data_IF_625794457643
#
_entry.id   IF_625794457643
#
_cell.length_a   1.000
_cell.length_b   1.000
_cell.length_c   1.000
_cell.angle_alpha   90.00
_cell.angle_beta   90.00
_cell.angle_gamma   90.00
#
_symmetry.space_group_name_H-M   'P 1'
#
loop_
_entity.id
_entity.type
_entity.pdbx_description
1 polymer ?
#
# COMPACT_ATOMS: atom_id res chain seq x y z
N UNK A 1 -1.81 28.55 4.74
CA UNK A 1 -1.86 27.81 3.36
C UNK A 1 -2.01 26.27 3.54
N UNK A 2 -1.89 25.51 4.76
CA UNK A 2 -2.23 24.54 5.20
C UNK A 2 -3.95 24.07 5.43
N UNK A 3 -4.84 24.34 4.69
CA UNK A 3 -6.48 24.25 4.87
C UNK A 3 -7.17 23.31 3.96
N UNK A 4 -6.12 23.47 2.54
CA UNK A 4 -6.57 23.39 0.85
C UNK A 4 -6.56 21.40 0.56
N UNK A 5 -4.89 21.20 1.24
CA UNK A 5 -4.27 19.88 0.42
C UNK A 5 -5.51 18.39 0.84
N UNK A 6 -6.40 18.74 1.61
CA UNK A 6 -6.95 17.15 2.00
C UNK A 6 -8.42 17.79 1.50
N UNK A 7 -8.38 18.92 1.29
CA UNK A 7 -10.56 19.48 0.61
C UNK A 7 -11.05 19.24 -1.05
N UNK A 8 -9.69 19.10 -1.66
CA UNK A 8 -9.57 19.65 -2.65
C UNK A 8 -10.38 18.37 -3.50
N UNK A 9 -10.19 17.29 -2.73
CA UNK A 9 -10.74 16.14 -4.19
C UNK A 9 -12.41 15.72 -4.07
N UNK A 10 -13.20 16.92 -3.41
CA UNK A 10 -14.44 16.36 -2.97
C UNK A 10 -15.44 16.83 -3.73
N UNK A 11 -15.38 16.80 -5.42
CA UNK A 11 -16.40 17.61 -6.31
C UNK A 11 -16.10 16.75 -7.42
N UNK A 12 -16.06 15.18 -7.33
CA UNK A 12 -15.68 14.57 -8.75
C UNK A 12 -17.06 13.26 -7.62
N UNK A 13 -17.65 12.63 -8.98
CA UNK A 13 -19.10 11.67 -9.16
C UNK A 13 -18.31 10.62 -7.65
N UNK A 14 -18.79 10.48 -6.57
CA UNK A 14 -18.67 9.55 -6.23
C UNK A 14 -19.14 7.99 -6.55
N UNK A 15 -17.72 7.34 -6.44
CA UNK A 15 -17.58 6.21 -7.27
C UNK A 15 -18.53 5.38 -6.32
N UNK A 16 -19.09 4.08 -6.77
CA UNK A 16 -19.98 3.17 -6.32
C UNK A 16 -19.20 2.12 -5.14
N UNK A 17 -17.93 2.74 -5.43
CA UNK A 17 -16.87 1.86 -4.46
C UNK A 17 -16.32 2.58 -3.25
N UNK A 18 -16.91 1.69 -2.37
CA UNK A 18 -16.65 2.50 -1.12
C UNK A 18 -14.56 2.95 -0.80
N UNK A 19 -14.27 3.58 -0.30
CA UNK A 19 -13.40 4.50 0.15
C UNK A 19 -13.19 4.22 1.34
N UNK A 20 -12.15 3.19 2.11
CA UNK A 20 -11.70 3.05 3.36
C UNK A 20 -10.05 3.16 3.26
N UNK A 21 -9.64 3.80 2.41
CA UNK A 21 -8.00 3.39 2.57
C UNK A 21 -7.68 5.07 1.43
N UNK A 22 -6.46 5.71 2.20
CA UNK A 22 -6.01 6.90 1.08
C UNK A 22 -5.58 6.47 0.09
N UNK A 23 -5.07 7.40 -0.53
CA UNK A 23 -4.61 7.57 -2.02
C UNK A 23 -3.24 6.82 -2.19
N UNK A 24 -2.83 7.24 -0.70
CA UNK A 24 -1.27 6.40 -0.93
C UNK A 24 -1.36 5.17 -0.89
N UNK A 25 -2.33 4.78 -0.05
CA UNK A 25 -2.54 2.87 0.13
C UNK A 25 -2.78 2.45 -0.78
N UNK A 26 -3.67 3.64 -1.73
CA UNK A 26 -4.07 2.55 -3.19
C UNK A 26 -2.61 2.77 -4.06
N UNK A 27 -2.05 3.68 -3.86
CA UNK A 27 -0.64 3.32 -5.04
C UNK A 27 -0.02 2.37 -4.61
N UNK A 28 0.28 1.83 -3.07
CA UNK A 28 0.61 0.81 -2.57
C UNK A 28 0.23 -0.65 -3.12
N UNK A 29 -0.92 -0.75 -2.62
CA UNK A 29 -2.55 -2.16 -3.33
C UNK A 29 -2.67 -2.62 -4.26
N UNK A 30 -2.51 -1.08 -5.16
CA UNK A 30 -3.55 -1.23 -6.21
C UNK A 30 -2.50 -1.06 -7.96
N UNK A 31 -1.79 0.25 -7.80
CA UNK A 31 -1.13 0.20 -8.62
C UNK A 31 0.32 -0.07 -8.55
N UNK A 32 1.09 -0.22 -7.77
CA UNK A 32 2.17 -1.35 -7.42
C UNK A 32 1.87 -2.45 -7.82
N UNK A 33 0.65 -3.66 -7.52
CA UNK A 33 0.82 -4.89 -7.52
C UNK A 33 0.10 -4.97 -9.15
N UNK A 34 -0.68 -3.84 -9.93
CA UNK A 34 -1.07 -4.27 -10.82
C UNK A 34 0.64 -3.69 -12.15
N UNK A 35 1.29 -2.66 -11.85
CA UNK A 35 2.44 -2.75 -12.62
C UNK A 35 3.25 -3.94 -12.47
N UNK A 36 3.37 -4.33 -11.05
CA UNK A 36 4.27 -6.03 -11.34
C UNK A 36 3.47 -6.95 -11.91
N UNK A 37 2.15 -6.88 -12.03
CA UNK A 37 1.75 -8.16 -12.79
C UNK A 37 1.57 -7.95 -13.90
N UNK A 38 1.68 -6.18 -14.77
CA UNK A 38 2.45 -6.45 -15.91
C UNK A 38 3.29 -6.71 -16.36
N UNK A 39 4.60 -6.10 -15.17
CA UNK A 39 5.90 -6.60 -15.87
C UNK A 39 5.73 -8.30 -15.66
N UNK A 40 4.93 -9.04 -14.83
CA UNK A 40 4.90 -10.59 -15.10
C UNK A 40 4.43 -10.70 -16.86
N UNK A 41 3.47 -10.33 -16.95
CA UNK A 41 2.81 -10.59 -18.48
C UNK A 41 3.93 -10.12 -19.52
N UNK A 42 4.84 -9.11 -19.32
CA UNK A 42 5.88 -8.60 -20.49
C UNK A 42 6.79 -9.98 -20.04
N UNK A 43 7.31 -10.07 -19.32
CA UNK A 43 8.92 -11.31 -19.23
C UNK A 43 7.68 -12.52 -19.74
N UNK A 44 6.27 -13.37 -19.38
CA UNK A 44 5.53 -13.95 -20.17
C UNK A 44 5.62 -14.11 -21.25
N UNK A 45 5.35 -13.26 -22.00
CA UNK A 45 5.36 -12.95 -23.29
C UNK A 45 6.11 -13.24 -23.57
N UNK A 46 7.60 -12.70 -23.68
CA UNK A 46 8.80 -12.79 -23.80
C UNK A 46 9.52 -14.09 -24.33
N UNK A 47 9.34 -15.22 -22.74
CA UNK A 47 9.50 -16.60 -22.77
C UNK A 47 8.80 -17.52 -23.84
N UNK A 48 6.98 -17.17 -24.17
CA UNK A 48 6.52 -17.68 -24.68
C UNK A 48 6.70 -17.63 -26.30
N UNK A 49 6.66 -16.34 -26.30
CA UNK A 49 6.65 -16.18 -28.17
C UNK A 49 7.98 -16.01 -28.31
N UNK A 50 9.21 -15.93 -27.87
CA UNK A 50 10.61 -15.95 -28.05
C UNK A 50 11.33 -17.49 -27.48
N UNK A 51 12.85 -17.57 -27.89
CA UNK A 51 13.96 -18.27 -27.40
C UNK A 51 13.74 -17.27 -26.19
N UNK A 52 13.89 -18.07 -25.02
CA UNK A 52 14.91 -17.11 -23.81
C UNK A 52 16.10 -17.32 -23.99
N UNK A 53 17.03 -17.89 -24.68
CA UNK A 53 17.97 -17.55 -24.40
C UNK A 53 18.55 -18.78 -25.95
N UNK A 54 19.84 -18.04 -26.77
CA UNK A 54 20.36 -18.73 -27.75
C UNK A 54 21.57 -18.77 -28.01
N UNK A 55 21.95 -19.74 -27.97
CA UNK A 55 23.52 -20.43 -27.63
C UNK A 55 24.24 -20.33 -29.12
N UNK A 56 25.77 -20.18 -29.27
CA UNK A 56 26.50 -20.07 -30.30
C UNK A 56 26.84 -21.65 -30.50
N UNK A 57 26.25 -22.85 -30.81
CA UNK A 57 26.94 -23.93 -30.83
C UNK A 57 27.28 -24.52 -32.28
N UNK A 58 28.57 -25.25 -31.50
CA UNK A 58 29.59 -25.58 -32.90
C UNK A 58 28.47 -25.87 -33.83
N UNK A 59 29.09 -26.40 -35.23
CA UNK A 59 28.14 -26.56 -36.20
C UNK A 59 28.19 -27.74 -36.19
N UNK A 60 28.51 -28.95 -35.40
CA UNK A 60 28.25 -30.15 -35.75
C UNK A 60 26.69 -30.44 -34.98
N UNK A 61 26.61 -29.31 -34.19
CA UNK A 61 25.20 -29.41 -33.15
C UNK A 61 24.10 -28.86 -34.02
N UNK A 62 23.62 -29.97 -34.81
CA UNK A 62 22.66 -29.39 -35.63
C UNK A 62 20.91 -30.26 -35.18
N UNK A 63 19.83 -29.43 -35.08
CA UNK A 63 18.49 -29.69 -35.07
C UNK A 63 18.34 -29.70 -32.92
N UNK A 64 18.29 -31.21 -33.03
CA UNK A 64 17.71 -31.20 -31.71
C UNK A 64 19.31 -31.08 -30.79
N UNK A 65 20.34 -31.11 -30.91
CA UNK A 65 21.70 -31.07 -30.22
C UNK A 65 21.61 -29.47 -29.88
N UNK A 66 21.00 -28.39 -30.94
CA UNK A 66 21.31 -27.11 -30.47
C UNK A 66 19.85 -26.69 -29.29
N UNK A 67 18.75 -27.78 -29.53
CA UNK A 67 17.60 -27.21 -28.80
C UNK A 67 17.82 -27.76 -27.32
N UNK A 68 18.65 -28.92 -27.03
CA UNK A 68 19.36 -29.52 -25.66
C UNK A 68 20.27 -28.47 -25.40
N UNK A 69 21.12 -27.76 -26.18
CA UNK A 69 22.09 -27.28 -25.81
C UNK A 69 21.80 -25.92 -25.04
N UNK A 70 20.63 -25.25 -25.59
CA UNK A 70 19.98 -24.06 -25.39
C UNK A 70 19.30 -24.18 -24.21
N UNK A 71 18.27 -25.57 -23.64
CA UNK A 71 17.58 -26.05 -22.65
C UNK A 71 18.40 -26.12 -21.59
N UNK A 72 19.42 -26.92 -21.40
CA UNK A 72 20.75 -26.82 -20.31
C UNK A 72 21.50 -25.83 -20.15
N UNK A 73 21.42 -25.00 -20.61
CA UNK A 73 22.03 -23.60 -20.40
C UNK A 73 21.01 -22.80 -20.10
N UNK A 74 19.47 -22.92 -20.40
CA UNK A 74 18.70 -22.28 -19.62
C UNK A 74 18.06 -22.80 -18.42
N UNK A 75 18.52 -23.80 -18.05
CA UNK A 75 18.35 -24.81 -16.78
C UNK A 75 19.42 -24.66 -15.99
N UNK A 76 20.24 -24.82 -16.03
CA UNK A 76 21.60 -24.53 -15.38
C UNK A 76 22.06 -23.12 -14.69
N UNK A 77 21.58 -22.35 -15.35
CA UNK A 77 22.19 -21.03 -15.61
C UNK A 77 23.58 -20.25 -16.76
N UNK A 78 23.93 -19.41 -16.68
CA UNK A 78 25.22 -18.64 -16.85
C UNK A 78 25.93 -17.95 -16.35
N UNK A 79 27.03 -17.66 -16.27
CA UNK A 79 28.09 -16.37 -16.31
C UNK A 79 28.31 -15.34 -17.02
N UNK A 80 28.96 -14.41 -16.55
CA UNK A 80 28.94 -13.13 -17.49
C UNK A 80 30.42 -13.28 -16.91
N UNK A 81 30.95 -13.24 -18.53
CA UNK A 81 32.97 -12.52 -18.35
C UNK A 81 32.58 -11.59 -19.34
N UNK A 82 33.48 -10.22 -18.63
CA UNK A 82 33.66 -9.19 -19.45
C UNK A 82 34.49 -9.38 -21.08
N UNK A 83 34.05 -8.66 -21.76
CA UNK A 83 34.65 -8.90 -23.23
C UNK A 83 36.31 -8.75 -23.34
N UNK A 84 36.78 -7.78 -22.33
CA UNK A 84 37.91 -7.08 -22.26
C UNK A 84 38.77 -8.69 -22.05
N UNK A 85 38.01 -9.61 -21.10
CA UNK A 85 39.01 -11.21 -20.45
C UNK A 85 39.16 -12.04 -21.46
N UNK A 86 39.73 -12.06 -22.32
CA UNK A 86 39.82 -12.96 -23.80
C UNK A 86 39.91 -14.08 -23.04
N UNK A 87 40.93 -14.59 -22.16
CA UNK A 87 40.33 -15.49 -21.51
C UNK A 87 39.19 -16.46 -20.44
N UNK A 88 39.15 -17.52 -20.74
CA UNK A 88 38.13 -18.02 -19.77
C UNK A 88 38.67 -18.59 -18.73
N UNK A 89 38.51 -18.54 -17.90
CA UNK A 89 39.06 -19.03 -16.20
C UNK A 89 39.14 -20.52 -16.40
N UNK A 90 40.27 -21.33 -15.70
CA UNK A 90 40.20 -22.81 -15.41
C UNK A 90 39.00 -23.19 -14.67
N UNK A 91 38.49 -24.15 -15.08
CA UNK A 91 36.92 -24.85 -14.43
C UNK A 91 37.07 -24.90 -13.06
N UNK A 92 38.17 -25.36 -12.37
CA UNK A 92 38.68 -24.79 -10.84
C UNK A 92 38.33 -23.95 -9.93
N UNK A 93 38.22 -22.56 -10.79
CA UNK A 93 38.23 -21.80 -9.98
C UNK A 93 36.60 -21.47 -10.53
N UNK A 94 36.03 -20.65 -9.02
CA UNK A 94 34.87 -20.16 -9.01
C UNK A 94 34.79 -19.06 -10.58
N UNK A 95 33.48 -19.23 -10.83
CA UNK A 95 32.63 -18.47 -11.85
C UNK A 95 32.32 -16.89 -11.18
N UNK A 96 33.49 -16.20 -10.97
CA UNK A 96 32.78 -14.92 -10.79
C UNK A 96 31.39 -14.37 -11.65
N UNK A 97 30.52 -14.15 -10.98
CA UNK A 97 28.86 -13.36 -11.80
C UNK A 97 28.37 -14.57 -12.61
N UNK A 98 27.89 -15.57 -11.56
CA UNK A 98 26.63 -16.29 -12.06
C UNK A 98 25.41 -16.10 -11.92
N UNK A 99 24.55 -15.84 -13.25
CA UNK A 99 23.66 -15.02 -13.58
C UNK A 99 22.53 -16.41 -13.73
N UNK A 100 21.36 -16.58 -12.71
CA UNK A 100 20.51 -17.23 -12.92
C UNK A 100 19.24 -16.97 -12.48
N UNK A 101 19.28 -15.25 -11.62
CA UNK A 101 17.84 -14.77 -11.33
C UNK A 101 16.97 -14.44 -12.59
N UNK A 102 17.01 -14.53 -13.90
CA UNK A 102 16.08 -14.73 -14.80
C UNK A 102 15.07 -15.82 -14.86
N UNK A 103 15.53 -16.73 -14.07
CA UNK A 103 15.03 -17.92 -14.06
C UNK A 103 13.45 -17.60 -13.21
N UNK A 104 14.03 -16.84 -12.27
CA UNK A 104 12.94 -16.18 -10.55
C UNK A 104 12.37 -15.31 -10.70
N UNK A 105 12.97 -14.47 -11.79
CA UNK A 105 12.21 -12.94 -11.94
C UNK A 105 10.61 -12.92 -11.56
N UNK A 106 9.92 -13.73 -12.01
CA UNK A 106 8.45 -13.99 -12.09
C UNK A 106 8.16 -14.16 -11.47
N UNK A 107 8.67 -15.75 -10.22
CA UNK A 107 8.47 -15.09 -9.25
C UNK A 107 8.70 -14.52 -7.95
N UNK A 108 9.66 -13.65 -7.94
CA UNK A 108 10.11 -12.50 -7.43
C UNK A 108 9.31 -11.72 -7.47
N UNK A 109 8.60 -11.43 -8.66
CA UNK A 109 7.58 -10.25 -8.71
C UNK A 109 6.06 -10.65 -8.36
N UNK A 110 6.15 -11.84 -8.42
CA UNK A 110 4.85 -12.35 -7.48
C UNK A 110 5.24 -12.03 -6.35
N UNK A 111 6.37 -12.53 -5.54
CA UNK A 111 6.15 -12.52 -3.88
C UNK A 111 6.15 -10.85 -3.87
N UNK A 112 6.99 -10.13 -4.76
CA UNK A 112 6.82 -8.87 -4.18
C UNK A 112 5.07 -8.30 -3.98
N UNK A 113 4.03 -8.74 -5.29
CA UNK A 113 3.04 -8.09 -5.44
C UNK A 113 1.99 -9.04 -4.23
N UNK A 114 2.39 -10.09 -3.87
CA UNK A 114 1.74 -10.62 -2.83
C UNK A 114 2.14 -9.74 -1.36
N UNK A 115 3.37 -9.00 -1.20
CA UNK A 115 3.74 -8.62 -0.03
C UNK A 115 3.17 -6.98 -0.22
N UNK A 116 3.07 -6.66 -1.02
CA UNK A 116 2.12 -5.11 -1.13
C UNK A 116 0.92 -5.48 -1.28
N UNK A 117 0.31 -6.72 -1.28
CA UNK A 117 -1.29 -6.85 -0.94
C UNK A 117 -1.62 -7.26 0.20
N UNK A 118 -0.49 -7.49 1.37
CA UNK A 118 -0.34 -8.60 2.78
C UNK A 118 -1.34 -7.13 3.30
N UNK A 119 -0.82 -5.95 3.76
CA UNK A 119 -1.66 -4.86 4.49
C UNK A 119 -2.70 -4.18 4.38
N UNK A 120 -3.62 -4.42 2.81
CA UNK A 120 -4.91 -4.61 2.21
C UNK A 120 -5.55 -5.76 3.18
N UNK A 121 -5.20 -6.93 3.33
CA UNK A 121 -5.86 -7.77 3.76
C UNK A 121 -5.55 -8.14 5.22
N UNK A 122 -4.79 -7.46 5.79
CA UNK A 122 -4.75 -7.07 7.25
C UNK A 122 -5.57 -6.83 7.94
N UNK A 123 -5.65 -5.07 7.28
CA UNK A 123 -7.05 -4.15 7.38
C UNK A 123 -8.11 -4.94 7.18
N UNK A 124 -8.50 -5.30 6.34
CA UNK A 124 -9.64 -6.09 6.32
C UNK A 124 -10.06 -6.72 7.38
N UNK A 125 -8.90 -8.07 7.34
CA UNK A 125 -9.53 -9.09 8.29
C UNK A 125 -9.19 -8.35 9.86
N UNK A 126 -8.53 -7.47 10.49
CA UNK A 126 -8.49 -6.60 11.48
C UNK A 126 -10.03 -5.88 11.57
N UNK A 127 -10.38 -5.17 10.55
CA UNK A 127 -11.34 -4.32 10.19
C UNK A 127 -13.02 -5.12 10.57
N UNK A 128 -12.99 -6.55 10.43
CA UNK A 128 -13.96 -7.46 10.47
C UNK A 128 -14.23 -8.21 12.05
N UNK A 129 -12.91 -7.69 12.59
CA UNK A 129 -13.28 -8.58 13.73
C UNK A 129 -13.53 -7.34 15.24
N UNK A 130 -13.23 -6.08 14.98
CA UNK A 130 -13.78 -5.19 15.52
C UNK A 130 -15.19 -4.50 16.21
N UNK A 131 -15.92 -5.33 15.60
CA UNK A 131 -17.22 -5.32 15.95
C UNK A 131 -18.36 -4.54 14.61
N UNK A 132 -17.49 -3.83 14.20
CA UNK A 132 -18.37 -2.26 13.95
C UNK A 132 -17.99 -2.29 12.05
N UNK A 133 -19.49 -2.67 11.18
CA UNK A 133 -19.11 -3.03 10.10
C UNK A 133 -18.70 -1.57 9.43
N UNK A 134 -18.27 -0.73 8.89
CA UNK A 134 -17.99 0.38 8.25
C UNK A 134 -18.75 0.17 7.35
N UNK A 135 -17.88 -0.55 6.27
CA UNK A 135 -18.71 -1.06 4.65
C UNK A 135 -20.48 -0.91 4.80
N UNK A 136 -20.69 -1.81 5.50
CA UNK A 136 -22.33 -2.24 5.81
C UNK A 136 -23.12 -1.37 6.33
N UNK A 137 -22.66 -0.06 7.32
CA UNK A 137 -23.16 1.11 7.56
C UNK A 137 -23.92 1.91 6.36
N UNK A 138 -22.21 2.55 5.77
CA UNK A 138 -22.32 3.07 4.15
C UNK A 138 -23.23 2.45 2.66
N UNK A 139 -23.21 0.98 3.16
CA UNK A 139 -24.09 0.35 2.40
C UNK A 139 -25.58 0.29 2.53
N UNK A 140 -26.12 0.47 3.45
CA UNK A 140 -27.26 0.51 4.07
C UNK A 140 -27.68 2.13 4.32
N UNK A 141 -26.97 2.98 3.99
CA UNK A 141 -27.25 4.64 3.49
C UNK A 141 -27.54 4.53 2.26
N UNK A 142 -26.51 4.30 1.55
CA UNK A 142 -27.09 4.27 -0.10
C UNK A 142 -27.56 3.83 -0.59
N UNK A 143 -28.61 2.39 -0.29
CA UNK A 143 -28.79 1.04 -0.94
C UNK A 143 -30.43 1.36 -0.46
N UNK A 144 -30.97 1.94 0.34
CA UNK A 144 -32.11 1.94 0.79
C UNK A 144 -32.88 2.68 0.11
N UNK A 145 -34.39 2.21 -0.10
CA UNK A 145 -34.77 2.86 -1.17
C UNK A 145 -35.95 3.93 -0.20
N UNK A 146 -35.75 4.08 1.43
CA UNK A 146 -35.99 5.33 2.01
C UNK A 146 -34.65 5.54 2.58
N UNK A 147 -34.41 6.68 2.10
CA UNK A 147 -32.78 7.50 2.81
C UNK A 147 -33.02 7.80 4.09
N UNK A 148 -34.32 8.19 4.36
CA UNK A 148 -34.08 8.35 5.95
C UNK A 148 -33.98 7.40 7.09
N UNK A 149 -34.86 6.15 6.73
CA UNK A 149 -34.63 4.90 7.56
C UNK A 149 -32.90 4.38 7.52
N UNK A 150 -32.43 4.58 6.11
CA UNK A 150 -30.69 4.18 6.68
C UNK A 150 -30.00 4.82 7.33
N UNK A 151 -30.35 6.49 7.31
CA UNK A 151 -29.78 7.33 8.07
C UNK A 151 -30.02 7.53 9.55
N UNK A 152 -31.45 6.54 9.75
CA UNK A 152 -31.38 6.71 11.48
C UNK A 152 -31.06 5.57 12.00
N UNK A 153 -30.80 4.37 10.99
CA UNK A 153 -30.23 3.05 11.00
C UNK A 153 -28.82 3.01 11.86
N UNK A 154 -27.85 3.81 10.87
CA UNK A 154 -26.66 4.02 11.08
C UNK A 154 -26.84 5.26 11.95
N UNK A 155 -27.46 6.03 12.12
CA UNK A 155 -27.08 6.80 13.85
C UNK A 155 -27.43 6.29 14.66
N UNK A 156 -28.43 5.39 15.05
CA UNK A 156 -28.74 4.26 15.99
C UNK A 156 -27.19 3.73 16.59
N UNK A 157 -27.46 2.87 15.78
CA UNK A 157 -25.94 1.84 15.43
C UNK A 157 -24.90 2.38 15.74
N UNK A 158 -24.00 3.81 15.31
CA UNK A 158 -23.21 4.40 15.98
C UNK A 158 -22.73 4.74 17.20
N UNK A 159 -24.09 5.22 17.76
CA UNK A 159 -24.21 5.63 18.79
C UNK A 159 -24.21 4.22 19.76
N UNK A 160 -24.65 3.25 19.77
CA UNK A 160 -24.70 2.48 20.60
C UNK A 160 -23.33 1.94 20.79
N UNK A 161 -22.38 1.61 19.63
CA UNK A 161 -21.11 1.30 19.73
C UNK A 161 -20.65 2.13 20.16
N UNK A 162 -20.45 3.23 20.28
CA UNK A 162 -19.68 4.41 21.16
C UNK A 162 -20.31 3.93 22.35
N UNK A 163 -21.16 4.01 22.76
CA UNK A 163 -22.13 3.69 24.18
C UNK A 163 -20.98 2.55 25.10
N UNK A 164 -20.87 1.64 24.30
CA UNK A 164 -20.36 0.19 24.59
C UNK A 164 -19.13 0.54 24.16
N UNK A 165 -18.69 0.96 23.86
CA UNK A 165 -17.31 1.04 23.78
C UNK A 165 -16.56 2.72 25.21
N UNK A 166 -17.40 3.08 25.42
CA UNK A 166 -17.08 4.21 26.45
C UNK A 166 -17.05 3.35 27.51
N UNK A 167 -18.22 2.53 27.93
CA UNK A 167 -18.68 1.48 29.13
C UNK A 167 -17.65 0.33 29.26
N UNK A 168 -16.89 -0.17 28.39
CA UNK A 168 -15.75 -0.57 27.99
C UNK A 168 -14.45 -0.24 28.69
N UNK A 169 -14.63 -0.27 30.23
CA UNK A 169 -13.21 0.11 30.70
C UNK A 169 -12.37 -0.22 30.39
N UNK A 170 -11.55 -0.01 29.34
CA UNK A 170 -9.90 -0.28 29.19
C UNK A 170 -9.28 -1.28 29.57
N UNK A 171 -10.08 -2.24 29.25
CA UNK A 171 -8.98 -3.78 29.37
C UNK A 171 -8.44 -4.11 28.11
N UNK A 172 -7.16 -3.43 28.38
CA UNK A 172 -6.23 -4.24 27.35
C UNK A 172 -5.86 -5.32 27.86
N UNK A 173 -7.01 -6.28 27.73
CA UNK A 173 -6.52 -7.98 27.00
C UNK A 173 -5.28 -7.89 26.55
N UNK A 174 -3.82 -7.95 27.00
CA UNK A 174 -2.77 -8.01 25.82
C UNK A 174 -2.68 -9.78 25.30
N UNK A 175 -2.79 -9.85 24.27
CA UNK A 175 -2.78 -11.41 24.11
C UNK A 175 -3.51 -11.66 22.72
N UNK A 176 -3.06 -12.19 21.49
CA UNK A 176 -3.90 -12.45 20.23
C UNK A 176 -4.96 -13.96 20.53
N UNK A 177 -4.93 -14.50 21.92
CA UNK A 177 -5.55 -15.56 22.16
C UNK A 177 -6.77 -15.42 22.91
N UNK A 178 -6.69 -14.03 23.65
CA UNK A 178 -8.71 -13.30 23.96
C UNK A 178 -9.19 -13.14 22.44
N UNK A 179 -10.66 -13.92 22.92
CA UNK A 179 -11.74 -13.58 22.07
C UNK A 179 -12.42 -12.24 22.25
N UNK A 180 -11.94 -11.23 22.78
CA UNK A 180 -12.54 -10.24 23.36
C UNK A 180 -11.59 -9.14 23.47
N UNK A 181 -10.11 -9.54 22.61
CA UNK A 181 -9.16 -8.37 21.71
C UNK A 181 -10.09 -7.10 21.34
N UNK A 182 -10.03 -6.60 22.02
CA UNK A 182 -10.53 -5.07 20.78
C UNK A 182 -9.36 -4.70 20.51
N UNK A 183 -9.20 -4.32 19.55
CA UNK A 183 -8.29 -3.19 18.58
C UNK A 183 -9.30 -2.13 18.21
N UNK A 184 -8.81 -1.09 18.52
CA UNK A 184 -9.16 0.12 18.05
C UNK A 184 -8.78 0.13 16.40
N UNK A 185 -9.42 0.92 15.87
CA UNK A 185 -9.77 1.11 13.77
C UNK A 185 -8.03 1.80 14.00
N UNK A 186 -7.92 3.16 15.16
CA UNK A 186 -6.69 3.65 14.68
C UNK A 186 -5.37 2.91 15.17
N UNK A 187 -5.31 1.87 15.76
CA UNK A 187 -4.09 1.28 16.28
C UNK A 187 -3.78 0.03 14.90
N UNK A 188 -5.12 -0.31 14.50
CA UNK A 188 -4.97 -1.25 13.35
C UNK A 188 -4.73 -0.16 11.89
N UNK A 189 -5.07 1.02 11.86
CA UNK A 189 -4.84 2.04 10.84
C UNK A 189 -3.29 2.43 10.60
N UNK A 190 -2.73 3.39 12.23
CA UNK A 190 -1.56 3.16 11.85
C UNK A 190 -0.59 2.10 11.80
N UNK A 191 -0.35 0.75 12.53
CA UNK A 191 0.04 -0.48 12.36
C UNK A 191 -0.05 -0.71 10.47
N UNK A 192 -1.10 -0.65 9.68
CA UNK A 192 -1.06 -0.62 8.47
C UNK A 192 -0.21 0.08 7.63
N UNK A 193 -0.07 1.32 8.19
CA UNK A 193 0.33 2.67 7.52
C UNK A 193 2.19 1.93 7.45
N UNK A 194 2.63 1.73 8.99
CA UNK A 194 3.57 1.14 9.24
C UNK A 194 4.57 0.12 8.72
N UNK A 195 2.82 -0.61 8.37
CA UNK A 195 3.84 -1.94 7.53
C UNK A 195 3.86 -1.90 6.11
N UNK A 196 3.60 -0.51 5.36
CA UNK A 196 3.61 0.08 4.34
C UNK A 196 5.16 0.71 3.91
N UNK A 197 5.29 0.91 5.16
CA UNK A 197 7.14 1.89 4.79
C UNK A 197 7.72 0.30 5.37
N UNK A 198 7.70 -0.44 6.03
CA UNK A 198 8.30 -1.49 6.25
C UNK A 198 8.62 -2.74 4.90
N UNK A 199 7.28 -2.55 4.58
CA UNK A 199 7.19 -3.80 3.21
C UNK A 199 7.93 -2.98 2.02
N UNK A 200 8.06 -1.84 1.64
CA UNK A 200 8.12 -0.76 0.72
C UNK A 200 10.29 -0.77 1.05
N UNK A 201 10.72 -0.44 1.66
CA UNK A 201 11.84 -0.38 2.56
C UNK A 201 12.46 -2.04 2.67
N UNK A 202 11.52 -3.25 2.94
CA UNK A 202 11.96 -4.78 2.82
C UNK A 202 12.03 -5.03 1.38
N UNK A 203 11.69 -4.67 0.70
CA UNK A 203 11.22 -4.70 -0.78
C UNK A 203 12.99 -3.81 -1.52
N UNK A 204 13.46 -3.24 -1.24
CA UNK A 204 14.88 -2.70 -1.46
C UNK A 204 15.74 -4.14 -0.75
N UNK A 205 15.86 -4.20 0.19
CA UNK A 205 17.03 -5.70 0.95
C UNK A 205 16.80 -6.82 0.22
N UNK A 206 15.20 -7.16 -0.17
CA UNK A 206 14.99 -8.49 -0.36
C UNK A 206 15.50 -8.62 -1.98
N UNK A 207 15.22 -7.68 -2.71
CA UNK A 207 15.68 -7.48 -4.31
C UNK A 207 17.40 -7.34 -4.09
N UNK A 208 18.01 -6.88 -3.23
CA UNK A 208 19.60 -6.89 -3.17
C UNK A 208 20.05 -8.34 -2.96
N UNK A 209 19.58 -9.20 -2.21
CA UNK A 209 19.70 -10.74 -1.72
C UNK A 209 19.19 -11.19 -3.34
N UNK A 210 18.24 -11.43 -3.63
CA UNK A 210 17.46 -12.12 -4.52
C UNK A 210 18.18 -12.03 -5.99
N UNK A 211 18.65 -10.36 -6.81
CA UNK A 211 19.51 -10.43 -7.28
C UNK A 211 20.89 -10.71 -7.46
N UNK A 212 21.71 -10.77 -6.66
CA UNK A 212 22.91 -11.33 -6.13
C UNK A 212 23.96 -10.48 -6.29
N UNK A 213 23.38 -9.00 -6.36
CA UNK A 213 24.58 -7.75 -6.61
C UNK A 213 23.44 -6.44 -6.23
N UNK A 214 24.65 -5.16 -5.61
CA UNK A 214 24.51 -3.88 -5.08
C UNK A 214 22.50 -2.90 -5.70
N UNK A 215 21.63 -4.10 -5.84
CA UNK A 215 20.69 -3.32 -6.48
C UNK A 215 20.83 -1.84 -6.10
N UNK A 216 20.82 -1.63 -5.06
CA UNK A 216 20.77 -0.09 -3.75
C UNK A 216 21.71 1.43 -4.60
N UNK A 217 22.54 0.33 -5.26
CA UNK A 217 23.28 1.79 -6.38
C UNK A 217 22.94 1.70 -7.89
N UNK A 218 21.93 0.45 -8.33
CA UNK A 218 21.91 0.67 -9.71
C UNK A 218 21.01 1.69 -10.60
N UNK A 219 19.73 2.06 -9.25
CA UNK A 219 19.62 3.15 -10.04
C UNK A 219 20.05 4.71 -10.10
N UNK A 220 20.78 5.39 -9.32
CA UNK A 220 21.58 6.44 -9.25
C UNK A 220 22.78 6.35 -10.13
N UNK A 221 23.64 4.75 -10.62
CA UNK A 221 24.50 4.70 -11.61
C UNK A 221 24.30 5.06 -12.80
N UNK A 222 22.61 4.20 -13.07
CA UNK A 222 22.01 4.71 -13.94
C UNK A 222 21.54 5.68 -14.67
N UNK A 223 21.17 6.55 -13.95
CA UNK A 223 20.75 8.34 -13.56
C UNK A 223 21.87 8.83 -13.73
N UNK A 224 23.32 8.73 -13.63
CA UNK A 224 24.21 9.84 -13.33
C UNK A 224 24.96 9.14 -14.97
N UNK A 225 25.18 7.59 -15.70
CA UNK A 225 25.35 7.85 -16.84
C UNK A 225 24.46 8.29 -18.02
N UNK A 226 23.60 8.15 -17.84
CA UNK A 226 22.76 8.62 -18.85
C UNK A 226 22.67 10.47 -18.40
N UNK A 227 22.82 10.98 -17.73
CA UNK A 227 23.28 12.49 -17.78
C UNK A 227 24.52 13.14 -18.13
N UNK A 228 25.53 11.89 -18.04
CA UNK A 228 27.03 12.46 -18.43
C UNK A 228 27.01 11.89 -20.05
N UNK A 229 26.96 10.55 -20.23
CA UNK A 229 27.75 10.26 -21.52
C UNK A 229 26.12 10.30 -23.00
N UNK A 230 24.89 10.49 -22.33
CA UNK A 230 23.34 10.85 -23.43
C UNK A 230 23.32 9.32 -24.03
N UNK A 231 24.11 8.50 -23.67
CA UNK A 231 23.60 7.06 -24.42
C UNK A 231 23.25 6.59 -22.99
N UNK A 232 22.39 5.42 -23.44
CA UNK A 232 21.53 4.22 -22.57
C UNK A 232 22.25 3.12 -21.66
N UNK A 233 21.90 3.31 -20.46
CA UNK A 233 22.97 2.59 -19.57
C UNK A 233 23.24 1.37 -20.33
N UNK A 234 23.85 0.66 -20.38
CA UNK A 234 24.14 -0.97 -20.51
C UNK A 234 24.84 -1.46 -19.29
N UNK A 235 23.81 -2.00 -18.08
CA UNK A 235 24.12 -2.24 -17.03
C UNK A 235 25.02 -3.72 -17.30
N UNK A 236 26.70 -3.68 -16.47
CA UNK A 236 27.12 -5.34 -16.33
C UNK A 236 26.16 -6.15 -15.56
N UNK A 237 25.58 -5.44 -14.46
CA UNK A 237 24.72 -6.78 -13.83
C UNK A 237 23.51 -7.69 -14.53
N UNK A 238 23.25 -6.52 -15.87
CA UNK A 238 22.05 -7.04 -16.45
C UNK A 238 22.87 -7.62 -18.10
N UNK A 239 23.26 -8.55 -17.74
CA UNK A 239 24.54 -9.09 -18.86
C UNK A 239 23.66 -9.96 -20.02
N UNK A 240 23.46 -9.11 -21.30
CA UNK A 240 22.84 -9.88 -22.69
C UNK A 240 23.28 -10.66 -23.52
N UNK A 241 24.68 -11.15 -22.78
CA UNK A 241 25.60 -11.66 -23.29
C UNK A 241 26.35 -12.66 -22.64
N UNK A 242 26.46 -14.53 -22.25
CA UNK A 242 26.43 -14.46 -21.38
C UNK A 242 27.57 -16.05 -21.70
N UNK A 243 28.45 -16.80 -20.71
CA UNK A 243 29.02 -17.95 -21.54
C UNK A 243 27.88 -19.85 -20.07
N UNK A 244 28.16 -20.19 -20.94
CA UNK A 244 27.61 -21.62 -20.61
C UNK A 244 28.44 -22.69 -20.77
N UNK A 245 28.83 -23.53 -19.64
CA UNK A 245 29.69 -24.74 -19.51
C UNK A 245 28.09 -25.56 -19.54
N UNK A 246 28.42 -26.58 -20.42
CA UNK A 246 27.65 -27.94 -19.91
C UNK A 246 28.28 -29.09 -20.48
N UNK A 247 28.09 -30.50 -20.12
CA UNK A 247 28.90 -31.69 -20.00
C UNK A 247 27.71 -32.42 -20.94
N UNK A 248 28.40 -33.35 -21.96
CA UNK A 248 27.80 -34.35 -22.74
C UNK A 248 28.38 -35.83 -22.32
N UNK A 249 27.62 -36.38 -22.44
CA UNK A 249 28.51 -38.07 -21.60
C UNK A 249 27.95 -39.04 -23.65
N UNK A 250 29.22 -39.62 -23.54
CA UNK A 250 28.95 -40.52 -24.93
C UNK A 250 29.66 -41.60 -24.36
N UNK A 251 29.17 -43.41 -25.16
CA UNK A 251 29.84 -44.24 -24.22
C UNK A 251 31.10 -44.53 -25.13
N UNK A 252 32.11 -44.94 -24.00
CA UNK A 252 33.29 -45.71 -24.74
C UNK A 252 34.54 -44.88 -24.01
N UNK A 253 34.56 -43.17 -23.46
CA UNK A 253 35.16 -42.52 -23.01
C UNK A 253 34.82 -41.30 -22.66
N UNK A 254 34.79 -40.79 -21.47
CA UNK A 254 34.99 -39.48 -20.74
C UNK A 254 34.13 -38.43 -21.20
N UNK A 255 33.59 -37.62 -19.88
CA UNK A 255 32.85 -36.38 -20.09
C UNK A 255 32.93 -35.60 -20.92
N UNK A 256 32.51 -34.96 -21.65
CA UNK A 256 33.28 -33.94 -23.11
C UNK A 256 32.59 -32.26 -22.56
N UNK A 257 32.81 -31.60 -21.87
CA UNK A 257 32.71 -30.25 -21.82
C UNK A 257 33.09 -29.18 -22.73
N UNK A 258 31.81 -28.17 -23.26
CA UNK A 258 31.29 -27.59 -23.83
C UNK A 258 30.96 -26.48 -22.93
N UNK A 259 32.04 -25.20 -23.76
CA UNK A 259 31.30 -23.48 -23.39
C UNK A 259 31.19 -22.62 -24.31
N UNK A 260 30.31 -22.34 -24.31
CA UNK A 260 29.23 -21.47 -25.39
C UNK A 260 29.05 -20.53 -24.67
N UNK A 261 28.83 -19.35 -25.82
CA UNK A 261 28.53 -17.99 -25.81
C UNK A 261 27.14 -18.30 -26.07
N UNK A 262 26.24 -17.54 -25.37
CA UNK A 262 24.28 -17.12 -25.36
C UNK A 262 24.00 -15.93 -25.40
N UNK A 263 23.26 -15.53 -26.39
CA UNK A 263 22.90 -14.51 -25.68
C UNK A 263 21.23 -14.44 -25.43
N UNK A 264 20.84 -13.23 -24.32
CA UNK A 264 20.11 -13.51 -23.19
C UNK A 264 19.21 -12.39 -23.73
N UNK A 265 18.13 -12.27 -24.17
CA UNK A 265 17.10 -10.92 -24.81
C UNK A 265 16.55 -10.75 -23.92
N UNK A 266 15.90 -11.78 -23.02
CA UNK A 266 14.85 -11.75 -21.67
C UNK A 266 15.71 -10.68 -20.58
N UNK A 267 16.82 -10.44 -20.70
CA UNK A 267 17.73 -9.68 -19.72
C UNK A 267 17.29 -8.07 -19.95
N UNK A 268 17.09 -7.64 -21.18
CA UNK A 268 16.83 -6.32 -22.03
C UNK A 268 15.58 -6.13 -21.00
N UNK A 269 14.93 -6.94 -20.91
CA UNK A 269 13.23 -6.58 -20.85
C UNK A 269 13.49 -6.65 -18.74
N UNK A 270 14.20 -7.31 -18.42
CA UNK A 270 15.00 -7.50 -17.01
C UNK A 270 15.12 -6.18 -16.39
N UNK A 271 16.45 -5.40 -17.46
CA UNK A 271 16.62 -4.49 -16.98
C UNK A 271 16.16 -2.92 -16.44
N UNK A 272 14.96 -3.04 -17.81
CA UNK A 272 14.38 -2.00 -17.88
C UNK A 272 13.13 -2.09 -16.79
N UNK A 273 12.45 -3.15 -16.41
CA UNK A 273 11.34 -3.59 -15.34
C UNK A 273 12.06 -3.02 -13.76
N UNK A 274 13.20 -3.61 -13.81
CA UNK A 274 13.99 -3.53 -12.86
C UNK A 274 14.60 -1.81 -12.31
N UNK A 275 14.08 -1.38 -13.42
CA UNK A 275 15.41 -0.02 -13.69
C UNK A 275 13.42 0.55 -13.03
N UNK A 276 12.39 0.35 -13.59
CA UNK A 276 11.04 0.86 -12.95
C UNK A 276 10.58 0.94 -11.53
N UNK A 277 10.77 -0.53 -11.45
CA UNK A 277 10.61 -1.04 -10.42
C UNK A 277 11.50 0.20 -9.29
N UNK A 278 13.06 0.31 -8.92
CA UNK A 278 13.87 0.98 -8.27
C UNK A 278 13.02 2.43 -8.25
N UNK A 279 13.20 2.90 -9.31
CA UNK A 279 12.42 4.54 -9.14
C UNK A 279 10.94 4.64 -8.47
N UNK A 280 10.47 3.47 -8.68
CA UNK A 280 9.10 2.92 -8.32
C UNK A 280 8.69 3.24 -6.78
N UNK A 281 9.71 2.49 -6.09
CA UNK A 281 10.07 1.86 -5.10
C UNK A 281 10.54 3.22 -3.57
N UNK A 282 11.28 4.55 -4.43
CA UNK A 282 11.85 5.10 -4.07
C UNK A 282 10.86 6.60 -4.21
N UNK A 283 9.99 6.70 -4.50
CA UNK A 283 8.48 7.35 -4.65
C UNK A 283 7.82 6.86 -3.98
N UNK A 284 7.49 5.48 -3.73
CA UNK A 284 6.13 4.94 -2.87
C UNK A 284 6.65 5.35 -1.49
N UNK A 285 8.06 4.68 -0.86
CA UNK A 285 8.90 4.98 0.26
C UNK A 285 8.39 6.83 0.60
N UNK A 286 8.99 7.63 -0.08
CA UNK A 286 8.61 8.78 0.16
C UNK A 286 7.83 8.94 0.25
N UNK A 287 6.34 8.75 -0.33
CA UNK A 287 4.84 8.96 -0.12
C UNK A 287 4.26 8.33 0.86
N UNK A 288 5.14 7.01 1.42
CA UNK A 288 4.57 6.61 2.70
C UNK A 288 4.80 6.96 3.95
N UNK A 289 6.62 7.76 3.85
CA UNK A 289 6.49 8.36 4.95
C UNK A 289 5.66 9.96 5.14
N UNK A 290 5.12 10.56 3.88
CA UNK A 290 4.80 11.18 3.43
C UNK A 290 3.37 11.20 4.50
N UNK A 291 2.62 10.28 3.76
CA UNK A 291 1.52 9.73 4.19
C UNK A 291 1.02 9.30 5.80
N UNK A 292 2.08 9.60 6.57
CA UNK A 292 1.76 8.99 8.18
C UNK A 292 1.33 10.36 8.47
N UNK A 293 2.18 11.74 8.09
CA UNK A 293 1.86 12.93 8.86
C UNK A 293 0.25 13.51 9.18
N UNK A 294 0.07 13.37 8.07
CA UNK A 294 -1.86 14.06 8.38
C UNK A 294 -2.53 13.00 9.66
N UNK A 295 -1.82 11.53 9.68
CA UNK A 295 -2.64 10.81 10.78
C UNK A 295 -2.24 11.16 12.13
N UNK A 296 -0.68 11.61 12.14
CA UNK A 296 -0.40 11.95 13.58
C UNK A 296 -1.02 13.73 13.99
N UNK A 297 -1.04 14.02 13.13
CA UNK A 297 -2.16 15.39 13.53
C UNK A 297 -3.31 15.84 14.07
N UNK A 298 -4.14 14.28 12.97
CA UNK A 298 -5.35 14.07 13.10
C UNK A 298 -5.62 13.66 14.89
N UNK A 299 -4.51 12.94 15.78
CA UNK A 299 -4.38 12.90 17.03
C UNK A 299 -4.48 13.95 18.12
N UNK A 300 -4.21 14.83 17.41
CA UNK A 300 -4.42 16.44 18.22
C UNK A 300 -6.15 16.57 18.26
N UNK A 301 -6.23 17.24 19.40
CA UNK A 301 -7.98 16.92 20.12
C UNK A 301 -8.46 18.45 19.09
N UNK A 302 -7.38 19.51 19.00
CA UNK A 302 -7.78 20.80 18.28
C UNK A 302 -8.04 20.81 16.87
N UNK A 303 -7.60 19.70 16.19
CA UNK A 303 -7.75 19.00 14.92
C UNK A 303 -9.09 18.31 14.55
N UNK A 304 -9.34 17.38 15.78
CA UNK A 304 -10.58 16.49 15.95
C UNK A 304 -11.78 17.37 16.00
N UNK A 305 -11.38 18.50 17.12
CA UNK A 305 -12.62 19.57 17.43
C UNK A 305 -12.82 20.50 16.23
N UNK A 306 -12.13 20.69 15.74
CA UNK A 306 -12.46 21.90 14.48
C UNK A 306 -12.95 21.16 12.91
N UNK A 307 -12.91 19.64 13.07
CA UNK A 307 -13.85 18.75 12.01
C UNK A 307 -14.90 18.52 12.15
N UNK A 308 -14.91 18.08 14.06
CA UNK A 308 -16.25 18.14 14.16
C UNK A 308 -17.24 19.66 14.43
N UNK A 309 -16.56 20.77 14.44
CA UNK A 309 -17.51 21.76 14.40
C UNK A 309 -17.55 22.21 13.30
N UNK A 310 -17.21 22.01 12.04
CA UNK A 310 -17.19 21.95 10.47
C UNK A 310 -18.27 21.34 10.16
N UNK A 311 -18.91 20.00 10.53
CA UNK A 311 -19.40 19.48 10.32
C UNK A 311 -21.29 19.87 11.28
N UNK A 312 -21.28 20.49 12.56
CA UNK A 312 -21.92 20.97 13.09
C UNK A 312 -22.52 21.85 12.81
N UNK A 313 -21.82 22.98 12.16
CA UNK A 313 -22.30 24.30 11.35
C UNK A 313 -23.07 23.74 10.19
N UNK A 314 -22.82 22.59 9.36
CA UNK A 314 -23.52 22.28 8.12
C UNK A 314 -24.82 21.97 8.64
N UNK A 315 -25.11 21.52 9.76
CA UNK A 315 -26.18 20.66 9.80
C UNK A 315 -27.59 21.60 9.40
N UNK A 316 -28.43 20.72 8.81
CA UNK A 316 -29.46 21.53 8.15
C UNK A 316 -30.80 21.77 9.43
N UNK A 317 -30.81 21.10 10.17
CA UNK A 317 -31.23 21.61 11.46
C UNK A 317 -30.92 22.70 12.81
N UNK A 318 -29.40 23.07 12.57
CA UNK A 318 -28.69 24.22 12.71
C UNK A 318 -28.95 25.42 11.93
N UNK A 319 -29.17 25.13 10.58
CA UNK A 319 -29.28 26.09 9.80
C UNK A 319 -31.04 26.57 9.81
N UNK A 320 -31.73 25.48 9.83
CA UNK A 320 -33.32 26.08 10.43
C UNK A 320 -33.47 27.07 11.59
N UNK A 321 -32.93 26.51 12.33
CA UNK A 321 -33.09 26.81 14.25
C UNK A 321 -32.39 28.63 13.82
N UNK A 322 -30.81 28.59 13.32
CA UNK A 322 -30.42 29.57 12.76
C UNK A 322 -31.49 30.35 12.12
N UNK A 323 -32.14 30.38 11.17
CA UNK A 323 -33.32 31.45 10.21
C UNK A 323 -34.63 31.33 11.23
N UNK A 324 -35.15 30.71 11.90
CA UNK A 324 -35.92 31.09 12.88
C UNK A 324 -35.79 31.90 14.14
N UNK A 325 -34.24 31.64 14.36
CA UNK A 325 -33.99 32.95 15.39
C UNK A 325 -33.62 33.86 14.51
N UNK A 326 -33.06 34.09 13.52
CA UNK A 326 -32.84 34.95 12.66
C UNK A 326 -34.15 36.28 12.15
N UNK A 327 -35.18 35.46 12.65
CA UNK A 327 -36.81 36.02 12.75
C UNK A 327 -36.96 36.57 13.85
N UNK A 328 -36.80 36.14 14.89
CA UNK A 328 -36.71 36.92 16.57
C UNK A 328 -35.60 37.53 16.95
N UNK A 329 -36.00 38.94 16.55
CA UNK A 329 -34.54 39.70 16.86
C UNK A 329 -34.71 39.99 18.09
N UNK A 330 -33.86 39.37 19.45
CA UNK A 330 -33.55 39.82 20.24
C UNK A 330 -32.57 38.67 21.34
N UNK A 331 -31.42 38.17 21.26
CA UNK A 331 -30.90 37.40 22.59
C UNK A 331 -29.34 36.48 21.60
N UNK A 332 -29.17 37.18 20.61
CA UNK A 332 -27.79 36.05 19.84
C UNK A 332 -26.57 36.15 20.61
N UNK A 333 -26.05 36.68 21.57
CA UNK A 333 -24.94 36.89 22.44
C UNK A 333 -24.57 35.38 23.81
N UNK A 334 -25.68 34.48 23.86
CA UNK A 334 -25.76 33.10 25.24
C UNK A 334 -25.20 32.09 24.18
N UNK A 335 -25.84 31.24 23.32
CA UNK A 335 -25.72 30.00 22.85
C UNK A 335 -24.51 29.90 22.05
N UNK A 336 -23.56 30.50 21.40
CA UNK A 336 -22.68 30.55 21.01
C UNK A 336 -21.64 30.25 21.94
N UNK A 337 -21.59 30.90 23.20
CA UNK A 337 -21.00 30.02 24.38
C UNK A 337 -20.98 28.53 24.74
N UNK A 338 -22.41 28.28 25.16
CA UNK A 338 -22.71 26.94 25.35
C UNK A 338 -22.24 25.58 24.05
N UNK A 339 -22.20 25.95 23.12
CA UNK A 339 -21.98 24.93 22.14
C UNK A 339 -20.81 24.65 21.53
N UNK A 340 -19.82 25.78 22.20
CA UNK A 340 -18.42 26.02 22.20
C UNK A 340 -17.69 25.05 23.38
N UNK A 341 -18.47 24.96 24.79
CA UNK A 341 -18.26 24.33 25.71
C UNK A 341 -18.14 22.64 25.36
N UNK A 342 -19.69 22.22 25.39
CA UNK A 342 -20.06 20.73 24.99
C UNK A 342 -19.29 20.82 23.84
N UNK A 343 -18.56 21.08 23.12
CA UNK A 343 -17.48 20.31 21.94
C UNK A 343 -16.29 19.67 22.53
N UNK A 344 -15.75 19.52 23.40
CA UNK A 344 -14.70 19.26 23.89
C UNK A 344 -15.22 18.43 24.73
N UNK A 345 -15.99 17.65 25.50
CA UNK A 345 -16.68 16.98 26.36
C UNK A 345 -17.00 15.31 25.10
N UNK A 346 -17.87 16.47 24.39
CA UNK A 346 -18.54 15.29 23.01
C UNK A 346 -17.00 14.69 22.34
N UNK A 347 -16.00 15.52 21.71
CA UNK A 347 -14.58 14.84 21.14
C UNK A 347 -14.18 14.04 22.27
N UNK A 348 -14.69 14.08 24.17
CA UNK A 348 -13.99 12.90 24.35
C UNK A 348 -14.69 11.86 24.22
N UNK A 349 -16.21 12.31 24.16
CA UNK A 349 -17.03 10.98 24.13
C UNK A 349 -16.80 10.31 23.00
N UNK A 350 -16.56 10.92 21.26
CA UNK A 350 -15.77 9.91 20.29
C UNK A 350 -14.97 9.41 20.80
N UNK A 351 -13.89 9.71 21.22
CA UNK A 351 -12.53 9.41 21.26
C UNK A 351 -11.72 9.25 20.21
N UNK A 352 -10.67 8.71 19.67
CA UNK A 352 -9.96 9.05 18.82
C UNK A 352 -10.48 8.10 17.67
N UNK A 353 -11.25 6.64 18.02
CA UNK A 353 -11.38 5.80 17.03
C UNK A 353 -13.00 6.39 16.55
N UNK A 354 -13.49 6.64 17.51
CA UNK A 354 -15.04 6.94 16.93
C UNK A 354 -14.72 8.49 15.84
N UNK A 355 -13.72 9.35 15.85
CA UNK A 355 -14.02 10.23 15.02
C UNK A 355 -12.80 9.84 14.06
N UNK A 356 -12.06 8.42 13.80
CA UNK A 356 -11.72 8.14 12.41
C UNK A 356 -13.39 7.39 11.65
N UNK A 357 -13.72 6.95 12.60
CA UNK A 357 -14.94 5.81 11.85
C UNK A 357 -15.76 7.24 11.12
N UNK A 358 -16.16 8.27 11.77
CA UNK A 358 -16.99 9.29 11.51
C UNK A 358 -15.97 10.00 10.13
N UNK A 359 -14.75 10.17 10.13
CA UNK A 359 -13.73 10.76 9.22
C UNK A 359 -14.27 9.80 8.23
N UNK A 360 -14.43 8.31 8.02
CA UNK A 360 -14.35 7.47 6.94
C UNK A 360 -15.90 7.64 6.30
N UNK A 361 -17.02 7.72 7.02
CA UNK A 361 -18.23 7.96 6.88
C UNK A 361 -18.45 9.16 5.93
N UNK A 362 -17.97 10.08 6.19
CA UNK A 362 -17.90 11.53 5.68
C UNK A 362 -17.42 11.79 4.26
N UNK A 363 -16.24 10.79 3.87
CA UNK A 363 -15.79 10.72 3.12
C UNK A 363 -16.45 10.14 1.80
N UNK A 364 -17.39 9.40 2.46
CA UNK A 364 -18.11 8.08 1.76
C UNK A 364 -19.35 8.47 1.14
N UNK A 365 -20.05 9.42 2.38
CA UNK A 365 -21.43 10.07 2.02
C UNK A 365 -21.78 11.30 2.05
N UNK A 366 -23.35 12.19 1.61
CA UNK A 366 -22.54 13.28 1.26
C UNK A 366 -22.52 14.27 2.68
N UNK A 367 -22.00 15.27 2.51
CA UNK A 367 -21.96 16.38 3.67
C UNK A 367 -22.93 16.47 4.61
N UNK A 368 -23.93 16.28 4.34
CA UNK A 368 -25.63 16.78 4.83
C UNK A 368 -25.85 15.57 5.58
N UNK A 369 -25.35 14.75 4.95
CA UNK A 369 -25.69 12.96 5.87
C UNK A 369 -24.72 13.07 6.57
N UNK A 370 -23.53 13.27 6.33
CA UNK A 370 -22.64 13.07 7.28
C UNK A 370 -22.80 14.21 8.45
N UNK A 371 -23.58 15.61 8.34
CA UNK A 371 -23.82 16.58 9.17
C UNK A 371 -25.29 15.89 10.43
N UNK A 372 -25.67 15.38 9.79
CA UNK A 372 -26.71 14.88 10.13
C UNK A 372 -26.58 13.62 11.80
N UNK A 373 -25.97 12.85 10.95
CA UNK A 373 -25.07 12.29 11.98
C UNK A 373 -24.77 12.19 13.15
N UNK A 374 -23.80 13.08 13.42
CA UNK A 374 -22.67 14.20 13.48
C UNK A 374 -23.27 14.78 14.89
N UNK A 375 -24.67 15.58 14.25
CA UNK A 375 -25.45 16.38 14.68
C UNK A 375 -26.57 15.32 15.72
N UNK A 376 -26.60 14.35 15.35
CA UNK A 376 -27.62 13.72 16.44
C UNK A 376 -27.09 12.87 17.43
N UNK A 377 -25.64 12.51 17.04
CA UNK A 377 -24.44 12.09 18.13
C UNK A 377 -24.27 13.11 19.51
N UNK A 378 -24.32 14.43 18.22
CA UNK A 378 -24.16 15.47 19.42
C UNK A 378 -25.06 16.23 20.61
N UNK A 379 -26.34 15.35 19.98
CA UNK A 379 -27.71 15.42 20.77
C UNK A 379 -28.26 14.64 21.82
N UNK A 380 -27.43 13.63 21.70
CA UNK A 380 -27.43 12.37 22.74
C UNK A 380 -26.48 11.63 22.79
N UNK A 381 -25.41 12.19 23.20
CA UNK A 381 -24.10 11.81 23.91
C UNK A 381 -24.45 11.88 25.21
N UNK A 382 -24.52 10.64 26.32
CA UNK A 382 -23.96 11.52 27.56
C UNK A 382 -22.18 11.02 28.27
N UNK A 383 -22.22 12.36 28.85
CA UNK A 383 -20.66 12.73 29.32
C UNK A 383 -20.66 11.54 29.92
N UNK A 384 -19.15 10.77 29.70
CA UNK A 384 -18.36 9.55 30.46
C UNK A 384 -18.43 10.71 31.43
N UNK A 385 -18.77 9.47 33.16
CA UNK A 385 -19.12 9.33 33.97
C UNK A 385 -17.82 9.33 35.31
N UNK A 386 -16.93 9.45 34.40
CA UNK A 386 -15.47 9.20 35.21
C UNK A 386 -14.27 10.45 35.50
N UNK A 387 -15.19 11.71 35.18
CA UNK A 387 -14.31 12.90 35.31
C UNK A 387 -14.83 14.49 35.81
N UNK A 388 -15.74 14.20 36.84
CA UNK A 388 -16.57 15.46 37.50
C UNK A 388 -16.08 14.86 38.90
N UNK A 389 -14.74 14.74 39.29
CA UNK A 389 -14.23 14.11 40.60
C UNK A 389 -13.04 15.02 40.61
N UNK A 390 -12.97 16.55 40.94
CA UNK A 390 -11.74 17.75 40.77
C UNK A 390 -12.41 18.51 40.67
N UNK A 391 -13.02 19.85 41.34
CA UNK A 391 -13.42 21.09 41.97
C UNK A 391 -13.92 21.14 42.91
N UNK A 392 -14.16 20.34 43.85
CA UNK A 392 -14.57 21.18 45.33
C UNK A 392 -13.88 20.52 46.22
N UNK A 393 -13.03 20.75 46.86
CA UNK A 393 -12.45 21.46 48.25
C UNK A 393 -11.59 22.14 48.27
#
# INVERSE_FOLDING_TARGET
>A
MDKILIAEDRYGPKSSHLEDDDIIDRLNNRATVWGLIMGILIIGCGVLVGKPINCWTPAEFKGQHDGYANSICWLKGSYYLPTDNITIPDRSKPRSYFVSYYQWTTFILLGMAMFFLLPRYLWQAFTRRSGFHIKKVIKNIKDQKEANKGLESAQKLFKTYLDALNESNGSMCCGFSCPNFYVGYRTVYLAIKVLYIINSIAQFFLLNIFLAFNFTSFGPEGINKLLTEGDWFESPRFPRVTMCDFMVRRLGSNQHWYSVQCNLPINMFNEKIFLAIWLWLIILTILNFLSIFPWIVFLSKKQRSSMIRHYLHISPKSIEETKELLSLQEESTYRTSDSMYKIHPFTDYLRVDGCLIFYIIAINTDDVTASEIISYLYRHFTPPASRFITSEV
#
